data_IF_252164946825
#
_entry.id   IF_252164946825
#
_cell.length_a   1.000
_cell.length_b   1.000
_cell.length_c   1.000
_cell.angle_alpha   90.00
_cell.angle_beta   90.00
_cell.angle_gamma   90.00
#
_symmetry.space_group_name_H-M   'P 1'
#
loop_
_entity.id
_entity.type
_entity.pdbx_description
1 polymer ?
#
# COMPACT_ATOMS: atom_id res chain seq x y z
N UNK A 1 9.75 2.99 38.66
CA UNK A 1 9.94 2.31 37.67
C UNK A 1 11.08 0.97 38.55
N UNK A 2 10.37 -0.14 38.78
CA UNK A 2 11.02 -1.27 39.27
C UNK A 2 12.54 -1.89 38.28
N UNK A 3 13.57 -1.30 38.77
CA UNK A 3 14.61 -2.15 37.97
C UNK A 3 14.70 -3.33 37.81
N UNK A 4 13.73 -4.46 38.55
CA UNK A 4 13.40 -5.72 38.30
C UNK A 4 12.71 -6.23 37.27
N UNK A 5 11.84 -5.43 36.90
CA UNK A 5 10.87 -5.01 35.24
C UNK A 5 11.74 -4.64 34.28
N UNK A 6 12.69 -3.86 33.97
CA UNK A 6 13.72 -3.31 33.35
C UNK A 6 14.02 -4.35 32.57
N UNK A 7 15.22 -4.99 33.48
CA UNK A 7 16.05 -6.26 33.70
C UNK A 7 15.46 -7.74 33.17
N UNK A 8 13.98 -7.46 32.94
CA UNK A 8 13.00 -9.10 32.79
C UNK A 8 12.70 -8.15 31.17
N UNK A 9 12.68 -7.25 31.02
CA UNK A 9 12.03 -6.46 29.72
C UNK A 9 13.67 -7.10 28.66
N UNK A 10 14.72 -6.74 28.81
CA UNK A 10 16.25 -6.72 28.60
C UNK A 10 16.53 -8.28 27.86
N UNK A 11 15.88 -9.40 28.82
CA UNK A 11 16.36 -10.78 28.55
C UNK A 11 15.61 -11.22 27.71
N UNK A 12 13.74 -11.21 27.26
CA UNK A 12 13.03 -11.48 26.30
C UNK A 12 13.44 -11.09 25.03
N UNK A 13 14.19 -10.08 25.36
CA UNK A 13 14.77 -9.20 23.56
C UNK A 13 15.54 -9.79 22.85
N UNK A 14 16.39 -10.42 23.33
CA UNK A 14 17.46 -11.38 23.27
C UNK A 14 17.21 -12.79 23.32
N UNK A 15 16.68 -13.18 23.49
CA UNK A 15 15.73 -15.00 23.18
C UNK A 15 15.20 -14.78 21.89
N UNK A 16 14.47 -13.60 21.41
CA UNK A 16 13.88 -13.83 19.85
C UNK A 16 14.68 -13.29 18.42
N UNK A 17 16.13 -13.32 19.13
CA UNK A 17 16.86 -12.88 18.12
C UNK A 17 17.67 -14.26 17.38
N UNK A 18 17.88 -15.53 18.58
CA UNK A 18 18.34 -16.67 18.23
C UNK A 18 18.18 -17.94 17.56
N UNK A 19 16.61 -17.51 17.28
CA UNK A 19 15.51 -18.57 16.92
C UNK A 19 15.09 -17.99 14.95
N UNK A 20 16.11 -17.42 14.61
CA UNK A 20 15.81 -16.74 13.43
C UNK A 20 16.75 -17.57 12.37
N UNK A 21 17.51 -18.56 12.55
CA UNK A 21 18.15 -19.48 12.07
C UNK A 21 17.12 -20.67 12.06
N UNK A 22 16.21 -20.87 11.41
CA UNK A 22 16.03 -22.06 11.18
C UNK A 22 16.80 -22.86 9.78
N UNK A 23 17.28 -23.60 10.03
CA UNK A 23 18.22 -24.24 8.91
C UNK A 23 17.19 -24.70 7.63
N UNK A 24 16.44 -23.92 6.64
CA UNK A 24 15.46 -24.45 5.96
C UNK A 24 16.32 -25.31 5.14
N UNK A 25 16.08 -26.10 4.88
CA UNK A 25 16.33 -27.39 3.28
C UNK A 25 15.78 -26.54 2.41
N UNK A 26 17.07 -26.27 1.31
CA UNK A 26 16.72 -25.30 0.28
C UNK A 26 16.11 -26.25 -0.73
N UNK A 27 14.69 -26.12 -0.06
CA UNK A 27 13.51 -26.56 -1.04
C UNK A 27 13.52 -24.78 -2.43
N UNK A 28 14.87 -24.96 -2.98
CA UNK A 28 14.75 -24.08 -4.21
C UNK A 28 13.33 -24.33 -5.17
N UNK A 29 12.27 -23.28 -4.30
CA UNK A 29 11.21 -23.27 -5.13
C UNK A 29 11.39 -22.19 -6.23
N UNK A 30 11.98 -22.68 -7.36
CA UNK A 30 12.70 -22.05 -8.66
C UNK A 30 11.48 -21.30 -8.97
N UNK A 31 11.79 -19.92 -8.99
CA UNK A 31 10.69 -18.81 -9.41
C UNK A 31 11.16 -19.11 -11.09
N UNK A 32 9.67 -19.03 -11.84
CA UNK A 32 9.92 -19.25 -12.98
C UNK A 32 9.86 -18.02 -13.57
N UNK A 33 10.30 -17.55 -15.09
CA UNK A 33 9.99 -16.40 -15.76
C UNK A 33 8.68 -16.45 -16.18
N UNK A 34 8.04 -17.80 -16.05
CA UNK A 34 6.24 -17.53 -16.24
C UNK A 34 5.34 -16.55 -14.98
N UNK A 35 6.04 -17.32 -13.70
CA UNK A 35 5.33 -16.37 -12.31
C UNK A 35 5.59 -15.19 -12.36
N UNK A 36 7.07 -14.49 -12.77
CA UNK A 36 7.23 -13.09 -12.73
C UNK A 36 6.35 -12.26 -13.73
N UNK A 37 6.10 -12.86 -15.06
CA UNK A 37 5.68 -12.05 -15.36
C UNK A 37 3.97 -12.02 -15.51
N UNK A 38 3.63 -12.86 -14.84
CA UNK A 38 2.39 -13.32 -14.21
C UNK A 38 2.00 -12.12 -12.97
N UNK A 39 2.80 -12.14 -12.31
CA UNK A 39 3.26 -11.35 -11.23
C UNK A 39 3.32 -9.96 -11.62
N UNK A 40 3.78 -9.20 -12.72
CA UNK A 40 4.45 -7.92 -13.16
C UNK A 40 2.86 -7.57 -13.73
N UNK A 41 2.35 -8.76 -14.20
CA UNK A 41 0.99 -8.51 -15.06
C UNK A 41 -0.13 -8.05 -14.38
N UNK A 42 0.14 -8.77 -13.34
CA UNK A 42 -1.21 -8.26 -12.16
C UNK A 42 -0.94 -7.29 -11.23
N UNK A 43 0.35 -6.78 -10.79
CA UNK A 43 0.51 -5.15 -10.20
C UNK A 43 0.18 -4.41 -11.17
N UNK A 44 0.81 -4.25 -12.65
CA UNK A 44 0.81 -3.16 -13.41
C UNK A 44 -1.17 -3.01 -14.10
N UNK A 45 -2.06 -3.91 -14.22
CA UNK A 45 -3.58 -3.87 -14.17
C UNK A 45 -3.97 -3.74 -12.60
N UNK A 46 -3.88 -3.75 -11.58
CA UNK A 46 -4.28 -3.56 -10.39
C UNK A 46 -3.89 -1.76 -10.27
N UNK A 47 -2.60 -1.13 -10.75
CA UNK A 47 -2.41 -0.04 -10.47
C UNK A 47 -3.22 1.05 -11.33
N UNK A 48 -3.49 0.20 -13.02
CA UNK A 48 -3.91 1.19 -14.00
C UNK A 48 -5.72 0.98 -13.88
N UNK A 49 -6.01 0.07 -12.96
CA UNK A 49 -7.21 -0.14 -12.62
C UNK A 49 -7.43 0.71 -11.49
N UNK A 50 -6.21 0.89 -10.68
CA UNK A 50 -6.89 2.29 -9.43
C UNK A 50 -6.95 3.11 -9.77
N UNK A 51 -5.74 3.61 -10.50
CA UNK A 51 -6.02 5.30 -11.43
C UNK A 51 -6.54 5.44 -12.21
N UNK A 52 -7.75 4.03 -12.70
CA UNK A 52 -8.79 4.61 -13.34
C UNK A 52 -9.93 4.88 -12.50
N UNK A 53 -10.32 3.79 -11.22
CA UNK A 53 -11.15 4.12 -10.45
C UNK A 53 -10.95 5.28 -9.97
N UNK A 54 -10.04 5.84 -9.26
CA UNK A 54 -10.30 7.02 -8.55
C UNK A 54 -10.35 8.31 -9.72
N UNK A 55 -9.59 8.14 -11.10
CA UNK A 55 -10.63 9.41 -11.91
C UNK A 55 -11.74 9.51 -12.04
N UNK A 56 -12.84 8.12 -11.97
CA UNK A 56 -14.54 8.19 -12.46
C UNK A 56 -14.90 9.15 -10.79
N UNK A 57 -14.01 8.81 -9.70
CA UNK A 57 -14.34 9.28 -8.30
C UNK A 57 -14.33 11.29 -8.46
N UNK A 58 -13.01 11.28 -9.30
CA UNK A 58 -12.71 12.93 -9.51
C UNK A 58 -13.89 13.54 -10.43
N UNK A 59 -14.08 13.14 -11.20
CA UNK A 59 -15.18 12.87 -12.70
C UNK A 59 -16.44 13.42 -11.71
N UNK A 60 -17.08 13.04 -10.78
CA UNK A 60 -18.08 12.75 -10.07
C UNK A 60 -18.41 13.74 -8.87
N UNK A 61 -16.74 13.80 -8.50
CA UNK A 61 -16.48 15.38 -7.51
C UNK A 61 -16.69 16.45 -8.10
N UNK A 62 -16.16 16.63 -9.50
CA UNK A 62 -16.01 17.61 -10.82
C UNK A 62 -17.47 18.14 -10.33
N UNK A 63 -17.89 16.90 -11.29
CA UNK A 63 -19.94 17.18 -11.39
C UNK A 63 -20.69 17.92 -10.19
N UNK A 64 -20.67 17.08 -9.05
CA UNK A 64 -20.92 17.86 -7.86
C UNK A 64 -20.81 19.26 -7.77
N UNK A 65 -19.51 19.49 -7.57
CA UNK A 65 -19.33 20.81 -7.53
C UNK A 65 -19.49 21.77 -8.49
N UNK A 66 -19.45 21.83 -9.70
CA UNK A 66 -20.13 22.12 -10.93
C UNK A 66 -21.71 22.88 -10.72
N UNK A 67 -22.50 21.57 -10.24
CA UNK A 67 -23.92 21.59 -10.04
C UNK A 67 -24.06 22.05 -9.15
N UNK A 68 -23.19 21.99 -8.05
CA UNK A 68 -23.82 22.55 -6.33
C UNK A 68 -22.20 23.57 -5.79
N UNK A 69 -22.35 24.70 -6.10
CA UNK A 69 -20.95 25.39 -5.93
C UNK A 69 -20.81 25.71 -3.95
N UNK A 70 -20.76 24.36 -3.59
CA UNK A 70 -20.28 24.74 -2.07
C UNK A 70 -18.69 24.91 -1.44
N UNK A 71 -18.47 25.74 -0.52
CA UNK A 71 -16.85 24.81 0.18
C UNK A 71 -16.93 23.57 0.61
N UNK A 72 -17.52 22.90 0.82
CA UNK A 72 -17.68 21.39 0.99
C UNK A 72 -16.60 20.50 -0.28
N UNK A 73 -18.38 20.64 -1.31
CA UNK A 73 -18.22 20.40 -2.44
C UNK A 73 -16.67 20.81 -2.94
N UNK A 74 -16.29 21.74 -3.43
CA UNK A 74 -14.79 22.29 -3.31
C UNK A 74 -14.09 21.52 -2.90
N UNK A 75 -13.82 21.36 -1.62
CA UNK A 75 -13.20 20.45 -1.09
C UNK A 75 -12.83 19.16 -1.27
N UNK A 76 -14.29 18.35 -1.39
CA UNK A 76 -14.31 16.91 -2.01
C UNK A 76 -13.58 16.74 -3.42
N UNK A 77 -13.87 17.82 -4.38
CA UNK A 77 -13.27 18.15 -5.44
C UNK A 77 -11.79 18.53 -5.71
N UNK A 78 -10.95 18.62 -4.32
CA UNK A 78 -10.08 18.85 -4.46
C UNK A 78 -9.18 17.13 -3.87
N UNK A 79 -9.78 17.12 -2.84
CA UNK A 79 -9.33 15.59 -2.29
C UNK A 79 -9.35 14.80 -3.61
N UNK A 80 -10.13 14.80 -4.32
CA UNK A 80 -10.38 13.24 -5.54
C UNK A 80 -8.99 13.91 -6.07
N UNK A 81 -8.55 14.99 -6.99
CA UNK A 81 -7.73 15.64 -7.03
C UNK A 81 -6.28 15.03 -7.37
N UNK A 82 -6.21 15.45 -5.96
CA UNK A 82 -5.07 14.89 -5.36
C UNK A 82 -4.86 13.48 -5.38
N UNK A 83 -5.90 12.82 -4.59
CA UNK A 83 -5.72 10.94 -5.06
C UNK A 83 -5.67 10.18 -6.49
N UNK A 84 -6.42 11.06 -7.34
CA UNK A 84 -6.13 10.83 -8.71
C UNK A 84 -4.68 10.59 -9.03
N UNK A 85 -4.14 11.50 -9.10
CA UNK A 85 -2.77 12.33 -9.63
C UNK A 85 -2.05 11.47 -8.58
N UNK A 86 -2.11 11.10 -6.93
CA UNK A 86 -0.67 9.73 -6.83
C UNK A 86 -0.96 8.64 -7.07
N UNK A 87 -2.72 7.81 -7.44
CA UNK A 87 -2.38 7.10 -8.31
C UNK A 87 -2.32 6.56 -9.72
N UNK A 88 -2.00 8.13 -10.70
CA UNK A 88 -1.73 8.05 -11.86
C UNK A 88 -0.29 7.58 -12.28
N UNK A 89 0.44 8.65 -10.80
CA UNK A 89 1.91 8.84 -10.71
C UNK A 89 2.28 7.31 -10.39
N UNK A 90 1.86 6.47 -9.79
CA UNK A 90 2.40 5.06 -9.61
C UNK A 90 2.25 3.54 -10.38
N UNK A 91 1.77 4.61 -12.29
CA UNK A 91 1.92 3.84 -13.12
C UNK A 91 2.85 3.42 -14.21
N UNK A 92 3.32 4.88 -13.96
CA UNK A 92 5.15 5.19 -14.58
C UNK A 92 6.10 5.34 -13.72
#
# INVERSE_FOLDING_TARGET
MNKLLLRFFLIITVAFFVTSCNNEDDKNSNVTKKQVIENYANIAYENYKKAYDDVVVLETAINTFTTTPTAANFTAAKTAWKNSGESYGMVH
#
